data_IF_817230541617
#
_entry.id   IF_817230541617
#
_cell.length_a   1.000
_cell.length_b   1.000
_cell.length_c   1.000
_cell.angle_alpha   90.00
_cell.angle_beta   90.00
_cell.angle_gamma   90.00
#
_symmetry.space_group_name_H-M   'P 1'
#
loop_
_entity.id
_entity.type
_entity.pdbx_description
1 polymer ?
#
# COMPACT_ATOMS: atom_id res chain seq x y z
N UNK A 1 -4.14 29.41 -23.90
CA UNK A 1 -2.83 29.73 -23.50
C UNK A 1 -2.85 28.02 -22.59
N UNK A 2 -2.29 27.28 -22.84
CA UNK A 2 -2.33 26.20 -21.79
C UNK A 2 -0.78 26.43 -20.94
N UNK A 3 -1.24 26.88 -19.95
CA UNK A 3 -0.26 26.98 -18.85
C UNK A 3 -0.06 25.47 -18.52
N UNK A 4 1.02 24.43 -18.45
CA UNK A 4 1.21 23.48 -18.35
C UNK A 4 0.91 23.22 -16.74
N UNK A 5 -0.14 22.25 -16.71
CA UNK A 5 -0.28 22.07 -15.70
C UNK A 5 0.49 21.08 -14.53
N UNK A 6 1.28 20.61 -15.20
CA UNK A 6 2.47 20.12 -14.29
C UNK A 6 2.78 21.32 -13.07
N UNK A 7 2.93 21.00 -12.09
CA UNK A 7 3.75 21.93 -11.01
C UNK A 7 5.00 22.01 -11.38
N UNK A 8 5.81 21.63 -12.59
CA UNK A 8 6.94 22.09 -13.47
C UNK A 8 6.90 20.87 -13.55
N UNK A 9 6.87 20.64 -15.11
CA UNK A 9 7.00 19.46 -15.74
C UNK A 9 8.54 19.57 -16.23
N UNK A 10 9.40 20.20 -15.89
CA UNK A 10 11.28 20.30 -15.72
C UNK A 10 11.51 19.73 -14.52
N UNK A 11 10.79 19.12 -13.86
CA UNK A 11 10.84 18.34 -12.30
C UNK A 11 10.35 17.42 -12.30
N UNK A 12 9.69 17.26 -12.61
CA UNK A 12 9.00 15.60 -13.64
C UNK A 12 10.03 14.91 -14.48
N UNK A 13 10.41 15.59 -15.09
CA UNK A 13 11.49 15.01 -16.44
C UNK A 13 12.94 14.82 -15.63
N UNK A 14 13.03 15.73 -15.34
CA UNK A 14 14.58 16.08 -14.60
C UNK A 14 14.69 14.87 -13.29
N UNK A 15 14.15 14.72 -12.03
CA UNK A 15 13.43 13.36 -11.13
C UNK A 15 13.52 12.40 -11.71
N UNK A 16 12.78 12.08 -12.81
CA UNK A 16 12.78 10.96 -14.04
C UNK A 16 14.66 10.61 -14.36
N UNK A 17 15.18 11.47 -14.74
CA UNK A 17 16.62 11.32 -15.09
C UNK A 17 17.32 10.86 -13.94
N UNK A 18 17.17 11.48 -12.57
CA UNK A 18 17.64 11.66 -11.43
C UNK A 18 17.91 10.65 -11.28
N UNK A 19 16.67 9.49 -11.04
CA UNK A 19 15.71 8.14 -10.76
C UNK A 19 16.74 7.45 -11.80
N UNK A 20 16.39 7.43 -12.80
CA UNK A 20 17.15 6.61 -13.81
C UNK A 20 19.03 6.20 -13.73
N UNK A 21 19.30 7.47 -13.37
CA UNK A 21 20.85 8.12 -12.98
C UNK A 21 21.20 6.78 -11.58
N UNK A 22 20.36 7.24 -10.65
CA UNK A 22 20.60 6.36 -9.18
C UNK A 22 20.66 5.40 -9.06
N UNK A 23 19.38 4.43 -10.22
CA UNK A 23 19.24 3.16 -10.09
C UNK A 23 20.40 2.62 -11.08
N UNK A 24 20.93 3.46 -12.20
CA UNK A 24 21.65 2.55 -12.86
C UNK A 24 23.18 2.60 -12.30
N UNK A 25 23.42 3.55 -11.51
CA UNK A 25 24.55 3.82 -10.30
C UNK A 25 24.47 2.74 -9.18
N UNK A 26 22.92 2.68 -8.89
CA UNK A 26 23.09 1.06 -8.05
C UNK A 26 23.23 0.22 -8.54
N UNK A 27 22.89 -0.13 -9.54
CA UNK A 27 22.85 -1.36 -10.70
C UNK A 27 24.36 -1.04 -10.84
N UNK A 28 25.35 -0.89 -10.98
CA UNK A 28 26.57 -0.86 -11.14
C UNK A 28 27.49 -1.24 -9.78
N UNK A 29 27.08 -0.59 -8.58
CA UNK A 29 27.50 -0.74 -7.44
C UNK A 29 27.32 -2.15 -6.78
N UNK A 30 26.12 -2.66 -7.16
CA UNK A 30 26.12 -4.06 -7.15
C UNK A 30 25.78 -5.48 -7.70
N UNK A 31 26.61 -4.61 -9.07
CA UNK A 31 27.74 -5.59 -10.12
C UNK A 31 28.77 -5.82 -9.47
N UNK A 32 29.63 -4.67 -8.84
CA UNK A 32 30.69 -5.64 -8.23
C UNK A 32 30.43 -6.67 -7.06
N UNK A 33 29.23 -7.02 -6.87
CA UNK A 33 28.75 -8.55 -5.94
C UNK A 33 28.62 -9.39 -6.57
N UNK A 34 28.21 -8.95 -8.39
CA UNK A 34 28.38 -10.13 -8.86
C UNK A 34 30.12 -10.82 -8.76
N UNK A 35 31.07 -10.65 -8.95
CA UNK A 35 31.90 -10.97 -8.35
C UNK A 35 32.40 -12.07 -7.45
N UNK A 36 31.35 -12.28 -6.45
CA UNK A 36 31.73 -12.73 -5.03
C UNK A 36 30.48 -14.61 -5.37
N UNK A 37 29.24 -14.14 -5.43
CA UNK A 37 28.25 -15.63 -5.20
C UNK A 37 27.38 -14.84 -7.26
N UNK A 38 27.81 -15.36 -8.40
CA UNK A 38 27.06 -15.10 -9.71
C UNK A 38 25.48 -15.98 -9.46
N UNK A 39 24.34 -15.31 -9.31
CA UNK A 39 22.68 -16.02 -9.26
C UNK A 39 22.58 -15.61 -10.60
N UNK A 40 22.08 -16.22 -11.73
CA UNK A 40 21.28 -16.15 -13.18
C UNK A 40 19.86 -15.07 -12.48
N UNK A 41 19.51 -14.85 -11.38
CA UNK A 41 18.65 -13.69 -10.92
C UNK A 41 19.04 -12.02 -10.79
N UNK A 42 20.12 -12.07 -10.65
CA UNK A 42 21.06 -10.76 -9.74
C UNK A 42 20.37 -9.74 -10.32
N UNK A 43 21.16 -9.83 -11.65
CA UNK A 43 20.30 -8.93 -12.50
C UNK A 43 19.14 -8.02 -13.25
N UNK A 44 18.67 -9.41 -13.04
CA UNK A 44 16.79 -9.08 -13.08
C UNK A 44 16.31 -8.22 -11.58
N UNK A 45 17.12 -9.21 -10.54
CA UNK A 45 16.52 -8.89 -9.44
C UNK A 45 16.71 -7.25 -9.24
N UNK A 46 18.08 -6.29 -9.17
CA UNK A 46 18.81 -5.23 -9.11
C UNK A 46 17.67 -4.46 -10.30
N UNK A 47 17.48 -4.58 -11.47
CA UNK A 47 17.18 -3.89 -12.17
C UNK A 47 15.94 -3.58 -12.35
N UNK A 48 14.77 -5.13 -11.50
CA UNK A 48 13.57 -5.16 -11.32
C UNK A 48 12.80 -3.98 -10.04
N UNK A 49 13.85 -4.55 -9.25
CA UNK A 49 13.62 -3.72 -8.02
C UNK A 49 13.15 -2.06 -8.31
N UNK A 50 14.74 -1.77 -9.33
CA UNK A 50 15.23 -0.33 -9.50
C UNK A 50 13.51 0.48 -10.80
N UNK A 51 13.42 -1.03 -11.23
CA UNK A 51 11.95 -0.09 -12.00
C UNK A 51 10.72 0.03 -11.15
N UNK A 52 10.74 -1.23 -10.60
CA UNK A 52 9.31 -1.08 -9.45
C UNK A 52 9.68 0.30 -8.80
N UNK A 53 10.36 0.51 -8.12
CA UNK A 53 10.78 1.62 -7.02
C UNK A 53 10.10 2.89 -8.15
N UNK A 54 11.12 2.94 -9.29
CA UNK A 54 10.47 3.81 -10.35
C UNK A 54 9.07 3.73 -10.63
N UNK A 55 8.58 3.20 -11.31
CA UNK A 55 6.68 3.21 -11.41
C UNK A 55 6.18 3.32 -10.51
N UNK A 56 6.40 2.99 -9.02
CA UNK A 56 5.46 3.64 -7.84
C UNK A 56 6.04 5.09 -7.99
N UNK A 57 6.92 5.53 -7.65
CA UNK A 57 7.04 7.27 -7.66
C UNK A 57 6.31 7.48 -8.79
N UNK A 58 6.34 6.92 -10.35
CA UNK A 58 5.44 7.65 -11.55
C UNK A 58 3.91 7.50 -10.88
N UNK A 59 3.60 6.39 -10.67
CA UNK A 59 1.93 5.99 -10.09
C UNK A 59 1.80 7.26 -9.24
N UNK A 60 2.76 8.10 -8.05
CA UNK A 60 2.40 8.72 -7.16
C UNK A 60 2.41 10.08 -7.53
N UNK A 61 3.45 10.46 -8.77
CA UNK A 61 3.24 11.65 -9.07
C UNK A 61 1.85 11.81 -10.52
N UNK A 62 1.51 10.89 -10.72
CA UNK A 62 0.17 11.05 -11.89
C UNK A 62 -0.68 11.21 -10.20
N UNK A 63 -0.95 10.66 -8.95
CA UNK A 63 -2.02 11.13 -8.13
C UNK A 63 -1.58 12.75 -7.59
N UNK A 64 -0.45 13.49 -7.90
CA UNK A 64 -0.22 14.52 -7.74
C UNK A 64 -0.81 15.50 -8.67
N UNK A 65 -0.44 14.88 -9.78
CA UNK A 65 -1.31 15.94 -11.52
C UNK A 65 -2.70 15.13 -10.85
N UNK A 66 -3.54 14.34 -10.56
CA UNK A 66 -4.76 14.21 -10.09
C UNK A 66 -5.15 14.96 -9.41
N UNK A 67 -4.53 15.37 -8.36
CA UNK A 67 -4.95 16.07 -7.05
C UNK A 67 -4.86 18.04 -7.56
N UNK A 68 -3.74 18.21 -8.39
CA UNK A 68 -3.31 19.75 -8.84
C UNK A 68 -4.68 19.93 -9.99
N UNK A 69 -5.45 18.82 -10.48
CA UNK A 69 -6.45 19.30 -11.18
C UNK A 69 -7.64 19.37 -10.51
N UNK A 70 -7.69 19.00 -9.18
CA UNK A 70 -9.07 19.03 -8.45
C UNK A 70 -9.08 20.44 -8.34
N UNK A 71 -8.03 21.31 -8.08
CA UNK A 71 -8.16 22.76 -7.52
C UNK A 71 -8.85 23.66 -8.54
N UNK A 72 -8.85 23.73 -9.94
CA UNK A 72 -9.16 24.65 -10.41
C UNK A 72 -10.45 24.30 -10.87
N UNK A 73 -10.48 22.74 -11.20
CA UNK A 73 -12.19 22.50 -11.25
C UNK A 73 -13.30 22.72 -10.17
N UNK A 74 -12.88 22.41 -8.98
CA UNK A 74 -14.06 23.07 -8.09
C UNK A 74 -13.82 24.57 -7.57
N UNK A 75 -12.76 25.36 -7.72
CA UNK A 75 -12.96 26.38 -7.42
C UNK A 75 -13.90 27.21 -9.49
N UNK A 76 -13.84 26.56 -10.21
CA UNK A 76 -14.78 26.67 -11.19
C UNK A 76 -16.27 26.48 -10.90
N UNK A 77 -16.20 25.18 -10.52
CA UNK A 77 -17.57 25.10 -9.92
C UNK A 77 -18.40 25.77 -8.81
N UNK A 78 -17.25 26.24 -7.76
CA UNK A 78 -17.70 27.47 -7.32
C UNK A 78 -18.61 28.82 -7.43
N UNK A 79 -17.29 29.11 -8.83
CA UNK A 79 -17.88 30.42 -9.24
C UNK A 79 -18.92 30.14 -9.87
N UNK A 80 -19.22 29.04 -10.68
CA UNK A 80 -20.52 28.95 -11.88
C UNK A 80 -21.48 28.64 -10.66
N UNK A 81 -21.50 28.15 -9.72
CA UNK A 81 -22.81 28.31 -8.65
C UNK A 81 -23.21 29.67 -7.96
N UNK A 82 -21.91 30.45 -7.72
CA UNK A 82 -22.28 32.06 -7.56
C UNK A 82 -23.21 32.64 -8.45
N UNK A 83 -23.14 32.25 -9.59
CA UNK A 83 -23.68 32.93 -10.73
C UNK A 83 -23.03 34.11 -11.21
N UNK A 84 -21.94 34.18 -10.71
CA UNK A 84 -21.36 35.24 -11.80
C UNK A 84 -20.89 34.75 -13.10
N UNK A 85 -21.47 35.11 -14.51
CA UNK A 85 -21.14 34.70 -15.16
C UNK A 85 -20.16 34.44 -16.46
N UNK A 86 -18.90 34.39 -15.35
CA UNK A 86 -18.11 34.45 -15.82
C UNK A 86 -17.35 32.63 -16.74
N UNK A 87 -17.82 32.19 -15.95
CA UNK A 87 -17.85 30.37 -16.36
C UNK A 87 -18.81 29.60 -17.69
N UNK A 88 -18.73 29.11 -18.53
CA UNK A 88 -18.85 29.15 -19.17
C UNK A 88 -19.17 27.11 -19.07
N UNK A 89 -20.59 26.31 -19.81
CA UNK A 89 -20.22 25.04 -19.90
C UNK A 89 -18.94 24.38 -20.54
N UNK A 90 -18.88 24.86 -21.88
CA UNK A 90 -17.27 24.83 -22.01
C UNK A 90 -16.35 24.31 -21.51
N UNK A 91 -15.68 25.64 -20.30
CA UNK A 91 -14.65 25.80 -19.11
C UNK A 91 -14.62 24.03 -18.20
N UNK A 92 -16.07 23.96 -17.84
CA UNK A 92 -16.44 22.78 -17.07
C UNK A 92 -16.11 21.08 -17.85
N UNK A 93 -16.41 21.51 -19.29
CA UNK A 93 -15.98 20.31 -20.24
C UNK A 93 -14.78 20.23 -20.69
N UNK A 94 -14.25 21.15 -20.75
CA UNK A 94 -12.90 21.38 -20.90
C UNK A 94 -12.07 20.87 -19.59
N UNK A 95 -12.67 20.77 -18.51
CA UNK A 95 -11.65 20.11 -17.41
C UNK A 95 -11.90 18.42 -17.49
N UNK A 96 -12.85 18.24 -17.77
CA UNK A 96 -13.19 16.80 -17.97
C UNK A 96 -12.39 16.26 -19.08
N UNK A 97 -12.03 17.00 -20.54
CA UNK A 97 -10.83 16.82 -21.46
C UNK A 97 -9.78 16.82 -20.95
N UNK A 98 -9.28 17.58 -20.41
CA UNK A 98 -7.89 17.78 -19.38
C UNK A 98 -8.14 16.29 -18.34
N UNK A 99 -8.84 15.82 -17.70
CA UNK A 99 -8.99 14.59 -16.24
C UNK A 99 -8.72 13.29 -17.40
N UNK A 100 -9.77 13.65 -18.62
CA UNK A 100 -9.30 12.28 -19.47
C UNK A 100 -7.98 12.08 -19.69
N UNK A 101 -7.36 12.90 -20.99
CA UNK A 101 -5.79 12.92 -20.79
C UNK A 101 -4.62 12.23 -20.05
N UNK A 102 -5.08 12.64 -18.77
CA UNK A 102 -4.81 11.72 -17.31
C UNK A 102 -4.88 10.61 -17.20
N UNK A 103 -6.11 10.35 -17.27
CA UNK A 103 -6.55 9.12 -16.58
C UNK A 103 -6.24 7.80 -17.56
N UNK A 104 -6.80 7.89 -18.76
CA UNK A 104 -6.46 7.17 -19.55
C UNK A 104 -4.78 6.74 -20.16
N UNK A 105 -3.91 7.13 -20.00
CA UNK A 105 -2.83 6.91 -20.01
C UNK A 105 -2.26 6.06 -18.51
N UNK A 106 -2.68 7.05 -17.55
CA UNK A 106 -2.58 6.20 -16.12
C UNK A 106 -3.16 4.71 -16.21
N UNK A 107 -4.15 4.34 -16.53
CA UNK A 107 -4.46 2.57 -16.53
C UNK A 107 -3.83 1.86 -17.22
N UNK A 108 -3.29 2.47 -18.87
CA UNK A 108 -2.70 1.81 -19.16
C UNK A 108 -1.01 1.54 -18.32
N UNK A 109 -0.80 2.35 -17.60
CA UNK A 109 0.45 2.65 -17.12
C UNK A 109 0.27 1.56 -15.86
N UNK A 110 -0.92 1.44 -14.93
CA UNK A 110 -1.03 0.84 -13.90
C UNK A 110 -1.04 -0.87 -13.81
N UNK A 111 -1.81 -1.06 -15.72
CA UNK A 111 -1.91 -2.41 -15.99
C UNK A 111 -0.51 -2.55 -16.25
N UNK A 112 0.16 -2.38 -16.72
CA UNK A 112 1.80 -2.58 -17.29
C UNK A 112 2.62 -2.78 -15.84
N UNK A 113 2.21 -1.95 -14.85
CA UNK A 113 3.00 -1.72 -13.54
C UNK A 113 2.61 -2.96 -13.03
N UNK A 114 1.32 -3.77 -12.76
CA UNK A 114 0.68 -4.52 -12.41
C UNK A 114 1.24 -6.24 -12.79
N UNK A 115 1.54 -5.88 -14.36
CA UNK A 115 2.03 -7.46 -15.28
C UNK A 115 3.99 -7.65 -15.14
N UNK A 116 4.11 -6.16 -14.16
CA UNK A 116 5.85 -5.93 -14.39
C UNK A 116 5.89 -6.66 -13.21
N UNK A 117 5.01 -6.30 -11.88
CA UNK A 117 5.37 -6.60 -10.63
C UNK A 117 5.24 -8.36 -10.74
N UNK A 118 3.79 -8.85 -11.09
CA UNK A 118 3.45 -10.29 -11.33
C UNK A 118 4.64 -10.87 -11.85
N UNK A 119 5.37 -10.54 -12.78
CA UNK A 119 6.21 -11.07 -13.27
C UNK A 119 7.51 -11.51 -12.07
N UNK A 120 8.14 -10.46 -11.94
CA UNK A 120 8.97 -10.06 -11.08
C UNK A 120 9.04 -10.88 -10.25
N UNK A 121 8.08 -11.08 -9.19
CA UNK A 121 7.65 -11.71 -8.58
C UNK A 121 8.03 -13.27 -8.67
N UNK A 122 7.13 -13.97 -9.40
CA UNK A 122 7.13 -15.06 -10.41
C UNK A 122 8.72 -15.48 -10.59
N UNK A 123 9.60 -14.97 -11.18
CA UNK A 123 11.11 -15.32 -11.19
C UNK A 123 11.83 -14.72 -9.85
N UNK A 124 10.94 -14.23 -8.41
CA UNK A 124 11.85 -14.95 -7.27
C UNK A 124 10.99 -15.95 -7.14
N UNK A 125 9.84 -16.23 -6.85
CA UNK A 125 9.51 -17.67 -6.62
C UNK A 125 10.17 -19.17 -7.53
N UNK A 126 10.74 -18.76 -9.00
CA UNK A 126 11.11 -19.71 -9.57
C UNK A 126 13.05 -19.60 -9.06
N UNK A 127 13.47 -19.02 -8.43
CA UNK A 127 14.61 -18.74 -7.50
C UNK A 127 14.56 -19.53 -6.16
N UNK A 128 13.49 -19.34 -5.61
CA UNK A 128 13.67 -20.20 -4.33
C UNK A 128 13.00 -21.64 -4.80
N UNK A 129 12.13 -22.12 -5.56
CA UNK A 129 11.95 -23.14 -5.98
C UNK A 129 13.02 -24.10 -6.15
N UNK A 130 14.26 -23.55 -7.81
CA UNK A 130 15.03 -24.21 -7.94
C UNK A 130 15.91 -24.55 -6.66
N UNK A 131 16.19 -23.30 -5.47
CA UNK A 131 16.97 -23.64 -4.88
C UNK A 131 16.75 -24.64 -3.77
N UNK A 132 15.21 -24.73 -3.23
CA UNK A 132 15.10 -26.11 -2.57
C UNK A 132 14.97 -27.05 -3.39
N UNK A 133 14.58 -27.32 -4.43
CA UNK A 133 14.60 -28.40 -5.37
C UNK A 133 15.88 -28.89 -5.88
N UNK A 134 17.15 -28.43 -5.81
CA UNK A 134 18.58 -28.87 -6.14
C UNK A 134 18.84 -29.48 -4.21
N UNK A 135 18.11 -28.91 -2.85
CA UNK A 135 18.35 -29.47 -2.01
C UNK A 135 17.81 -30.63 -1.64
N UNK A 136 16.58 -30.89 -2.39
CA UNK A 136 16.01 -32.46 -2.43
C UNK A 136 16.20 -33.24 -1.66
N UNK A 137 17.58 -33.61 -1.38
CA UNK A 137 18.11 -34.93 -1.23
C UNK A 137 17.74 -34.23 0.50
N UNK A 138 18.31 -33.39 0.97
CA UNK A 138 18.94 -32.51 2.53
C UNK A 138 16.96 -33.05 3.31
N UNK A 139 16.06 -32.08 2.16
CA UNK A 139 14.83 -31.43 2.64
C UNK A 139 14.18 -32.28 2.76
N UNK A 140 13.90 -33.67 1.91
CA UNK A 140 12.91 -34.23 1.41
C UNK A 140 12.44 -35.28 2.88
N UNK A 141 13.24 -35.11 3.85
CA UNK A 141 12.79 -35.95 5.20
C UNK A 141 11.80 -35.06 6.20
N UNK A 142 11.53 -33.69 5.67
CA UNK A 142 10.63 -32.70 6.31
C UNK A 142 9.79 -33.39 6.53
N UNK A 143 8.61 -33.32 7.15
CA UNK A 143 7.18 -32.85 7.31
C UNK A 143 6.75 -32.50 6.34
N UNK A 144 6.16 -33.10 5.25
CA UNK A 144 5.57 -32.19 4.20
C UNK A 144 6.19 -31.54 3.07
N UNK A 145 7.64 -31.46 2.98
CA UNK A 145 8.76 -31.02 2.48
C UNK A 145 7.89 -31.07 1.05
N UNK A 146 7.12 -31.65 0.28
CA UNK A 146 6.73 -30.73 -0.93
C UNK A 146 5.88 -29.68 -0.63
N UNK A 147 5.09 -29.65 -0.17
CA UNK A 147 3.95 -29.06 -0.18
C UNK A 147 4.28 -27.67 0.31
N UNK A 148 5.16 -27.41 1.45
CA UNK A 148 6.00 -26.57 2.06
C UNK A 148 7.16 -26.08 0.38
N UNK A 149 7.76 -26.97 -0.15
CA UNK A 149 8.03 -26.08 -1.19
C UNK A 149 7.41 -25.21 -2.09
N UNK A 150 5.73 -26.12 -2.44
CA UNK A 150 5.12 -25.49 -3.56
C UNK A 150 3.86 -24.48 -2.66
N UNK A 151 3.54 -24.60 -1.70
CA UNK A 151 2.63 -23.62 -1.09
C UNK A 151 3.55 -22.66 -0.25
N UNK A 152 4.49 -22.82 0.80
CA UNK A 152 5.45 -21.68 1.26
C UNK A 152 6.20 -20.27 0.31
N UNK A 153 6.71 -21.00 -0.39
CA UNK A 153 7.35 -20.41 -1.42
C UNK A 153 6.29 -18.87 -1.95
N UNK A 154 5.29 -19.54 -2.78
CA UNK A 154 4.45 -19.29 -3.20
C UNK A 154 3.77 -18.19 -2.15
N UNK A 155 3.50 -18.30 -1.17
CA UNK A 155 2.87 -17.72 0.42
C UNK A 155 3.90 -16.90 0.37
N UNK A 156 5.16 -16.78 0.68
CA UNK A 156 6.66 -15.90 1.35
C UNK A 156 6.04 -15.33 -0.06
N UNK A 157 6.66 -15.06 -1.36
CA UNK A 157 6.55 -14.49 -2.90
C UNK A 157 5.63 -13.27 -2.37
N UNK A 158 4.51 -14.16 -2.62
CA UNK A 158 3.26 -12.71 -2.53
C UNK A 158 3.12 -11.73 -1.16
N UNK A 159 3.41 -12.81 0.03
CA UNK A 159 3.30 -11.69 1.43
C UNK A 159 4.31 -10.87 0.94
N UNK A 160 5.55 -11.24 0.68
CA UNK A 160 6.86 -10.20 0.74
C UNK A 160 6.57 -8.94 -0.61
N UNK A 161 5.72 -9.53 -2.13
CA UNK A 161 5.05 -8.31 -2.61
C UNK A 161 4.65 -7.68 -2.57
N UNK A 162 3.36 -8.16 -1.20
CA UNK A 162 2.41 -6.70 -0.92
C UNK A 162 3.20 -6.18 0.02
N UNK A 163 4.01 -6.51 1.21
CA UNK A 163 4.34 -5.55 1.92
C UNK A 163 5.78 -4.77 1.19
N UNK A 164 6.29 -5.18 0.16
CA UNK A 164 7.34 -4.02 -0.32
C UNK A 164 6.90 -3.45 -1.28
N UNK A 165 5.62 -3.94 -1.84
CA UNK A 165 5.26 -2.36 -2.66
C UNK A 165 4.34 -1.63 -2.09
N UNK A 166 3.71 -1.95 -1.26
CA UNK A 166 2.78 -1.12 -0.21
C UNK A 166 3.85 -0.34 0.71
N UNK A 167 4.80 -1.06 1.44
CA UNK A 167 6.37 0.03 2.05
C UNK A 167 6.22 1.04 1.02
N UNK A 168 7.13 0.50 -0.19
CA UNK A 168 7.30 1.76 -0.93
C UNK A 168 6.86 2.52 -1.09
N UNK A 169 5.45 2.59 -1.88
CA UNK A 169 4.10 2.55 -2.07
C UNK A 169 3.70 3.85 -1.21
N UNK A 170 3.67 3.92 0.05
CA UNK A 170 3.24 4.91 1.37
C UNK A 170 4.62 5.39 1.29
N UNK A 171 5.97 5.40 1.40
CA UNK A 171 7.14 6.19 1.29
C UNK A 171 7.38 7.43 0.20
N UNK A 172 6.93 6.53 -0.98
CA UNK A 172 6.71 7.98 -1.91
C UNK A 172 5.73 8.77 -2.03
N UNK A 173 4.50 8.24 -1.31
CA UNK A 173 3.50 9.38 -1.16
C UNK A 173 3.70 10.34 -0.01
N UNK A 174 4.03 9.81 1.14
CA UNK A 174 4.75 10.78 2.17
C UNK A 174 5.73 11.86 1.46
N UNK A 175 6.51 11.49 0.42
CA UNK A 175 7.37 12.04 0.04
C UNK A 175 6.90 13.21 -0.82
N UNK A 176 6.02 12.89 -1.46
CA UNK A 176 5.78 13.54 -2.84
C UNK A 176 4.26 14.29 -2.03
N UNK A 177 3.49 14.01 -1.45
CA UNK A 177 2.20 14.73 -0.43
C UNK A 177 2.12 15.67 0.56
N UNK A 178 3.67 15.71 1.25
CA UNK A 178 4.13 16.30 2.53
C UNK A 178 4.67 17.76 2.27
N UNK A 179 5.33 17.88 0.80
CA UNK A 179 5.57 19.23 0.46
C UNK A 179 4.36 19.99 -0.30
N UNK A 180 3.35 19.18 -0.64
CA UNK A 180 1.89 19.57 -1.22
C UNK A 180 1.30 20.05 -0.04
N UNK A 181 1.03 19.38 1.17
CA UNK A 181 -0.13 19.80 1.93
C UNK A 181 0.61 21.01 3.24
N UNK A 182 2.31 21.46 3.01
CA UNK A 182 2.97 21.93 3.29
C UNK A 182 2.64 23.43 2.35
N UNK A 183 2.59 23.54 1.27
CA UNK A 183 2.10 24.37 0.28
C UNK A 183 0.27 25.05 0.63
N UNK A 184 0.03 23.71 0.90
CA UNK A 184 -1.49 24.37 1.40
C UNK A 184 -1.87 24.65 2.53
N UNK A 185 -0.86 24.43 3.67
CA UNK A 185 -1.09 24.64 5.22
C UNK A 185 -0.69 26.17 5.10
N UNK A 186 -0.07 27.18 4.26
CA UNK A 186 0.22 28.95 4.66
C UNK A 186 -1.23 29.24 5.01
N UNK A 187 -2.09 28.94 4.29
CA UNK A 187 -4.04 29.22 3.58
C UNK A 187 -4.44 28.78 5.24
N UNK A 188 -3.87 28.11 5.97
CA UNK A 188 -4.90 27.37 7.55
C UNK A 188 -4.06 28.58 8.49
N UNK A 189 -3.86 29.56 9.26
CA UNK A 189 -3.25 29.94 10.15
C UNK A 189 -3.64 29.70 11.56
N UNK A 190 -4.76 29.37 11.67
CA UNK A 190 -4.49 27.95 13.02
C UNK A 190 -5.73 26.92 12.89
N UNK A 191 -5.07 26.07 13.87
CA UNK A 191 -6.18 25.35 14.52
C UNK A 191 -6.98 25.28 15.11
N UNK A 192 -8.20 24.83 15.46
CA UNK A 192 -9.15 25.07 16.57
C UNK A 192 -8.59 24.03 17.72
N UNK A 193 -7.94 25.16 18.81
CA UNK A 193 -7.96 24.81 20.32
C UNK A 193 -5.99 24.59 20.24
N UNK A 194 -5.48 24.21 19.05
CA UNK A 194 -4.07 24.32 18.66
C UNK A 194 -3.49 25.69 19.11
N UNK A 195 -4.37 26.48 18.33
CA UNK A 195 -3.81 28.06 17.98
C UNK A 195 -3.10 28.33 16.81
N UNK A 196 -2.12 29.18 16.42
CA UNK A 196 -1.38 29.46 15.27
C UNK A 196 -0.16 28.49 15.09
N UNK A 197 0.49 26.97 14.44
CA UNK A 197 1.52 26.69 14.07
C UNK A 197 1.96 26.51 13.26
N UNK A 198 3.30 26.43 13.23
CA UNK A 198 3.74 26.07 11.55
C UNK A 198 3.19 24.77 10.74
N UNK A 199 2.94 25.44 9.59
CA UNK A 199 2.46 23.62 8.96
C UNK A 199 1.17 23.05 9.92
N UNK A 200 -0.10 23.41 9.80
CA UNK A 200 -0.29 22.58 10.61
C UNK A 200 -1.37 21.72 10.13
N UNK A 201 -1.67 21.62 8.68
CA UNK A 201 -2.07 20.04 8.29
C UNK A 201 -1.32 18.89 8.34
N UNK A 202 0.27 19.41 8.39
CA UNK A 202 1.33 18.62 7.90
C UNK A 202 1.27 17.99 9.89
N UNK A 203 1.20 19.17 10.64
CA UNK A 203 1.38 18.99 12.27
C UNK A 203 -0.13 17.58 12.52
N UNK A 204 -1.19 18.25 12.15
CA UNK A 204 -2.49 17.54 12.19
C UNK A 204 -2.40 15.74 11.24
N UNK A 205 -1.63 15.67 10.23
CA UNK A 205 -1.50 14.66 9.71
C UNK A 205 -0.18 14.03 10.68
N UNK A 206 0.69 14.20 11.26
CA UNK A 206 1.08 13.11 11.47
C UNK A 206 0.76 13.03 13.10
N UNK A 207 0.10 13.81 13.82
CA UNK A 207 -0.70 13.25 14.86
C UNK A 207 -1.83 12.47 15.17
N UNK A 208 -2.51 12.43 14.26
CA UNK A 208 -3.65 11.65 13.57
C UNK A 208 -3.51 10.24 13.41
N UNK A 209 -2.28 10.21 11.85
CA UNK A 209 -1.63 9.03 11.84
C UNK A 209 -1.19 8.11 13.03
N UNK A 210 -0.61 8.84 13.98
CA UNK A 210 0.55 8.30 15.14
C UNK A 210 -0.95 7.81 15.97
N UNK A 211 -2.04 8.41 15.96
CA UNK A 211 -3.33 8.42 17.17
C UNK A 211 -3.94 6.98 16.11
N UNK A 212 -3.98 7.05 15.26
CA UNK A 212 -4.73 5.75 14.16
C UNK A 212 -4.20 4.58 14.75
N UNK A 213 -2.60 4.73 14.10
CA UNK A 213 -1.58 3.58 14.32
C UNK A 213 -1.62 2.81 16.31
N UNK A 214 -1.86 4.03 17.11
CA UNK A 214 -1.65 3.40 18.09
C UNK A 214 -2.77 2.68 18.71
N UNK A 215 -4.14 3.40 18.50
CA UNK A 215 -5.49 2.48 18.16
C UNK A 215 -5.32 1.41 17.97
N UNK A 216 -4.97 1.22 16.94
CA UNK A 216 -5.58 -0.76 16.00
C UNK A 216 -4.07 -1.13 16.47
N UNK A 217 -3.14 -0.91 17.09
CA UNK A 217 -2.15 -1.60 17.76
C UNK A 217 -2.53 -2.21 19.22
N UNK A 218 -3.07 -1.32 19.83
CA UNK A 218 -4.14 -1.34 21.01
C UNK A 218 -5.06 -2.75 20.76
N UNK A 219 -6.28 -1.84 19.84
CA UNK A 219 -6.94 -2.94 19.45
C UNK A 219 -6.84 -4.29 19.00
N UNK A 220 -5.54 -4.34 18.04
CA UNK A 220 -4.58 -5.75 17.30
C UNK A 220 -3.84 -6.75 18.28
N UNK A 221 -3.52 -6.13 19.17
CA UNK A 221 -2.32 -6.89 19.69
C UNK A 221 -2.36 -8.31 19.98
N UNK A 222 -3.63 -8.70 20.29
CA UNK A 222 -3.87 -10.05 20.98
C UNK A 222 -4.08 -10.59 19.39
N UNK A 223 -3.63 -10.55 18.18
CA UNK A 223 -4.57 -10.85 17.25
C UNK A 223 -3.63 -12.37 16.51
N UNK A 224 -1.95 -11.87 16.80
CA UNK A 224 -1.36 -12.54 16.08
C UNK A 224 -1.27 -13.56 17.20
N UNK A 225 -0.57 -13.41 18.51
CA UNK A 225 -1.18 -14.75 19.27
C UNK A 225 -2.10 -15.44 19.08
N UNK A 226 -3.27 -15.16 18.68
CA UNK A 226 -4.36 -16.24 18.42
C UNK A 226 -4.42 -16.85 17.02
N UNK A 227 -3.79 -16.01 16.28
CA UNK A 227 -3.39 -17.16 14.60
C UNK A 227 -2.53 -18.24 14.94
N UNK A 228 -1.49 -17.92 15.85
CA UNK A 228 -0.43 -18.76 16.07
C UNK A 228 -1.19 -19.65 16.35
N UNK A 229 -1.99 -19.75 17.88
CA UNK A 229 -2.86 -20.88 18.36
C UNK A 229 -3.82 -21.58 17.53
N UNK A 230 -3.92 -20.68 16.12
CA UNK A 230 -4.76 -21.14 15.02
C UNK A 230 -4.36 -22.16 14.75
N UNK A 231 -3.10 -21.92 13.71
CA UNK A 231 -1.99 -22.60 13.32
C UNK A 231 -1.73 -23.99 14.03
N UNK A 232 -1.52 -24.16 15.49
CA UNK A 232 -1.20 -24.92 16.20
C UNK A 232 -3.05 -26.01 16.26
N UNK A 233 -3.77 -25.68 16.69
CA UNK A 233 -5.02 -26.57 16.57
C UNK A 233 -5.44 -26.93 15.71
N UNK A 234 -5.22 -26.45 14.19
CA UNK A 234 -5.44 -27.19 12.67
C UNK A 234 -4.29 -27.78 12.41
N UNK A 235 -3.60 -27.38 12.81
CA UNK A 235 -1.90 -29.02 12.40
C UNK A 235 -2.23 -30.08 13.17
N UNK A 236 -2.61 -29.59 14.25
CA UNK A 236 -3.05 -31.20 15.85
C UNK A 236 -4.20 -32.06 14.79
N UNK A 237 -5.08 -31.20 14.13
CA UNK A 237 -6.23 -31.54 13.67
C UNK A 237 -5.78 -32.58 12.44
N UNK A 238 -4.85 -31.79 11.90
CA UNK A 238 -4.67 -32.47 10.16
C UNK A 238 -3.88 -33.15 10.06
N UNK A 239 -2.87 -33.20 11.20
CA UNK A 239 -2.27 -34.43 11.88
C UNK A 239 -2.93 -35.92 12.20
N UNK A 240 -3.30 -35.47 12.76
CA UNK A 240 -4.76 -36.71 13.08
C UNK A 240 -5.22 -37.56 11.75
N UNK A 241 -5.54 -36.48 11.28
CA UNK A 241 -5.84 -36.89 9.90
C UNK A 241 -5.34 -37.74 8.89
N UNK A 242 -3.88 -37.16 8.73
CA UNK A 242 -3.09 -37.60 8.14
C UNK A 242 -2.45 -39.26 8.49
N UNK A 243 -2.67 -39.19 9.63
CA UNK A 243 -2.01 -40.62 10.51
C UNK A 243 -3.28 -41.49 10.13
N UNK A 244 -4.94 -40.78 10.26
CA UNK A 244 -5.70 -42.12 9.70
C UNK A 244 -5.85 -42.59 7.83
N UNK A 245 -4.77 -41.82 7.15
CA UNK A 245 -4.96 -42.17 5.87
C UNK A 245 -3.79 -43.73 6.10
N UNK A 246 -2.75 -43.94 7.16
CA UNK A 246 -1.70 -44.59 7.05
C UNK A 246 -2.26 -46.18 7.99
N UNK A 247 -3.28 -45.74 8.87
CA UNK A 247 -3.33 -46.41 10.03
C UNK A 247 -5.08 -46.28 10.35
N UNK A 248 -5.44 -46.85 10.65
CA UNK A 248 -7.03 -47.84 10.92
C UNK A 248 -7.37 -47.67 12.06
N UNK A 249 -6.19 -47.68 13.06
CA UNK A 249 -6.60 -47.16 14.80
C UNK A 249 -6.33 -45.74 14.90
N UNK A 250 -5.71 -44.71 13.87
CA UNK A 250 -5.48 -43.44 14.27
C UNK A 250 -6.77 -42.87 13.32
N UNK A 251 -7.39 -41.60 13.53
CA UNK A 251 -8.47 -40.56 13.47
C UNK A 251 -9.94 -40.88 13.66
N UNK A 252 -9.87 -41.62 15.48
CA UNK A 252 -10.98 -42.38 15.71
C UNK A 252 -11.92 -40.82 15.67
N UNK A 253 -13.23 -41.14 15.57
CA UNK A 253 -13.73 -40.45 15.56
C UNK A 253 -14.15 -39.23 17.14
N UNK A 254 -14.21 -39.62 18.10
CA UNK A 254 -14.15 -39.41 18.91
C UNK A 254 -12.55 -38.05 19.42
N UNK A 255 -11.30 -38.56 18.70
CA UNK A 255 -10.52 -37.88 19.24
C UNK A 255 -10.59 -36.53 17.90
N UNK A 256 -11.11 -37.25 16.82
CA UNK A 256 -11.74 -35.61 15.88
C UNK A 256 -12.47 -34.67 16.06
N UNK A 257 -13.41 -35.37 16.60
CA UNK A 257 -14.42 -34.24 17.08
C UNK A 257 -13.53 -33.20 18.18
N UNK A 258 -13.10 -33.91 19.16
CA UNK A 258 -12.39 -33.06 20.23
C UNK A 258 -11.37 -32.31 19.98
N UNK A 259 -10.81 -32.50 19.14
CA UNK A 259 -9.35 -31.76 17.81
C UNK A 259 -10.13 -30.58 17.48
N UNK A 260 -11.26 -31.28 16.56
CA UNK A 260 -12.19 -30.33 15.65
C UNK A 260 -12.86 -28.86 16.98
N UNK A 261 -13.50 -29.40 17.77
CA UNK A 261 -13.99 -28.73 18.90
C UNK A 261 -13.19 -27.54 19.33
N UNK A 262 -11.69 -27.81 19.90
CA UNK A 262 -10.61 -27.02 19.87
C UNK A 262 -10.44 -25.84 18.98
N UNK A 263 -10.47 -26.65 17.53
CA UNK A 263 -10.30 -24.98 16.33
C UNK A 263 -11.66 -24.70 16.51
N UNK A 264 -12.78 -25.10 16.70
CA UNK A 264 -13.90 -24.12 16.31
C UNK A 264 -13.66 -22.93 17.73
N UNK A 265 -12.95 -23.25 18.96
CA UNK A 265 -13.34 -22.62 19.87
C UNK A 265 -12.25 -21.30 19.90
N UNK A 266 -10.96 -22.02 19.05
CA UNK A 266 -9.98 -20.76 18.94
C UNK A 266 -10.92 -20.00 18.03
N UNK A 267 -11.20 -20.43 16.48
CA UNK A 267 -11.68 -19.57 15.33
C UNK A 267 -13.39 -18.30 16.26
N UNK A 268 -13.69 -18.68 16.98
CA UNK A 268 -14.57 -17.86 17.95
C UNK A 268 -14.33 -16.83 18.56
N UNK A 269 -12.90 -17.04 19.20
CA UNK A 269 -12.29 -16.28 20.17
C UNK A 269 -11.66 -15.25 18.74
N UNK A 270 -11.15 -15.79 17.68
CA UNK A 270 -10.74 -14.81 16.60
C UNK A 270 -11.91 -13.77 15.69
N UNK A 271 -12.49 -14.63 15.69
CA UNK A 271 -14.20 -13.61 15.29
C UNK A 271 -14.21 -12.64 16.39
N UNK A 272 -14.49 -12.66 17.54
CA UNK A 272 -14.72 -11.74 18.47
C UNK A 272 -13.61 -10.51 18.04
N UNK A 273 -12.31 -11.12 18.33
CA UNK A 273 -11.20 -10.19 18.30
C UNK A 273 -11.08 -9.19 17.27
N UNK A 274 -11.60 -10.00 15.82
CA UNK A 274 -11.40 -9.22 14.57
C UNK A 274 -13.02 -8.45 14.55
N UNK A 275 -14.14 -8.31 15.53
CA UNK A 275 -15.15 -8.11 15.63
C UNK A 275 -14.80 -6.41 16.13
N UNK A 276 -13.85 -6.29 17.18
CA UNK A 276 -13.82 -5.03 17.63
C UNK A 276 -12.76 -4.32 17.18
N UNK A 277 -11.59 -5.05 16.66
CA UNK A 277 -10.49 -4.68 15.99
C UNK A 277 -11.35 -4.03 14.54
N UNK A 278 -12.14 -4.46 13.57
CA UNK A 278 -12.83 -3.86 12.66
C UNK A 278 -13.35 -2.78 13.20
N UNK A 279 -14.14 -2.35 14.49
CA UNK A 279 -14.66 -1.22 14.72
C UNK A 279 -13.97 0.02 14.81
N UNK A 280 -12.59 -0.27 14.91
CA UNK A 280 -11.77 0.68 15.45
C UNK A 280 -11.32 0.88 14.06
N UNK A 281 -10.86 0.30 13.00
CA UNK A 281 -10.57 0.14 12.13
C UNK A 281 -11.78 0.78 11.34
N UNK A 282 -12.73 0.88 11.25
CA UNK A 282 -14.04 1.58 10.65
C UNK A 282 -14.15 2.98 11.24
N UNK A 283 -14.28 2.98 11.96
CA UNK A 283 -14.40 4.43 13.14
C UNK A 283 -13.09 5.21 12.46
N UNK A 284 -11.87 4.81 12.60
CA UNK A 284 -11.30 5.74 12.75
C UNK A 284 -10.80 6.28 11.13
N UNK A 285 -11.03 5.04 10.00
CA UNK A 285 -11.24 5.38 8.97
C UNK A 285 -12.74 6.82 8.34
N UNK A 286 -13.58 6.38 8.89
CA UNK A 286 -14.48 7.24 9.19
C UNK A 286 -14.60 8.47 9.81
N UNK A 287 -13.90 8.68 10.93
CA UNK A 287 -13.20 9.80 11.62
C UNK A 287 -12.35 10.62 10.34
N UNK A 288 -11.53 9.67 9.34
CA UNK A 288 -10.51 10.53 8.78
C UNK A 288 -11.45 11.30 7.37
N UNK A 289 -12.47 10.49 6.99
CA UNK A 289 -12.95 11.37 5.67
C UNK A 289 -13.47 12.65 6.39
N UNK A 290 -13.68 12.63 7.65
CA UNK A 290 -14.47 14.02 8.54
C UNK A 290 -13.32 15.15 9.19
N UNK A 291 -11.92 14.74 9.54
CA UNK A 291 -10.91 15.15 10.36
C UNK A 291 -10.42 16.45 9.78
N UNK A 292 -10.52 16.82 8.45
CA UNK A 292 -9.99 17.77 7.58
C UNK A 292 -10.60 18.18 7.99
N UNK A 293 -11.90 18.34 7.31
CA UNK A 293 -12.89 19.25 7.24
C UNK A 293 -13.11 20.12 8.25
N UNK A 294 -13.53 19.27 10.09
CA UNK A 294 -13.46 19.73 10.89
C UNK A 294 -12.47 20.61 11.26
N UNK A 295 -11.53 20.49 11.05
CA UNK A 295 -10.03 21.38 11.40
C UNK A 295 -10.16 22.61 10.34
N UNK A 296 -10.74 22.33 9.13
CA UNK A 296 -10.48 23.11 8.38
C UNK A 296 -11.72 24.41 7.91
N UNK A 297 -12.95 24.04 8.80
CA UNK A 297 -14.12 24.87 9.77
C UNK A 297 -13.77 25.88 9.85
N UNK A 298 -13.24 26.62 10.28
CA UNK A 298 -13.19 27.89 11.04
C UNK A 298 -12.64 28.87 9.47
N UNK A 299 -11.70 28.24 8.35
CA UNK A 299 -10.61 28.72 7.34
C UNK A 299 -11.95 28.71 5.93
N UNK A 300 -12.85 28.20 6.40
CA UNK A 300 -13.61 27.87 5.23
C UNK A 300 -14.88 28.87 5.61
N UNK A 301 -15.47 29.32 6.64
CA UNK A 301 -15.80 29.59 6.70
C UNK A 301 -15.56 31.66 7.00
N UNK A 302 -14.45 31.44 7.12
CA UNK A 302 -13.58 32.90 7.11
C UNK A 302 -13.46 33.34 5.34
N UNK A 303 -13.70 32.55 4.46
CA UNK A 303 -13.49 32.90 3.28
C UNK A 303 -12.61 33.05 2.83
N UNK A 304 -11.29 32.76 3.20
CA UNK A 304 -9.76 32.37 2.70
C UNK A 304 -9.23 31.45 2.04
N UNK A 305 -10.14 30.32 1.93
CA UNK A 305 -9.96 29.08 1.58
C UNK A 305 -11.12 29.04 0.01
N UNK A 306 -10.58 28.39 -1.17
CA UNK A 306 -11.99 28.03 -1.63
C UNK A 306 -11.86 26.87 -1.93
N UNK A 307 -13.07 26.31 -2.49
CA UNK A 307 -13.61 24.82 -2.36
C UNK A 307 -11.96 23.66 -3.34
N UNK A 308 -11.54 24.59 -3.95
CA UNK A 308 -10.70 23.96 -4.89
C UNK A 308 -9.07 24.37 -4.10
N UNK A 309 -9.11 24.62 -2.33
CA UNK A 309 -7.93 24.57 -1.91
C UNK A 309 -7.77 23.44 -0.83
#
# INVERSE_FOLDING_TARGET
MFQSFFPQPKMFFSSLAIWCGLLILVSYSFGRTRSRSPHEWQIWSVLGSALLIYLSYASVQVSVVINAWYGPFYNDIQTALTGDGGITAGDLYGHFLVFCTIAFPYILFIILNRFFTAHYIFRWRTAMNNYYVERWKQVRNIEGASQRIQEDTMRFAAIMEGLGVAFVDSIMTLIAFLPVLAALSVHVESLPILGAIPYPLVALSIVWSLFGTLVLILAGIKLPGLEFKNQRVEAAFRKELVLGEEDEESAKPGTLSDLFANVRRNYFRIYWHYTYFNLFRYMYIQADNVVAYIFLVPTIVSGRITLGI
#
